data_IF_197967985964
#
_entry.id   IF_197967985964
#
_cell.length_a   1.000
_cell.length_b   1.000
_cell.length_c   1.000
_cell.angle_alpha   90.00
_cell.angle_beta   90.00
_cell.angle_gamma   90.00
#
_symmetry.space_group_name_H-M   'P 1'
#
loop_
_entity.id
_entity.type
_entity.pdbx_description
1 polymer ?
#
# COMPACT_ATOMS: atom_id res chain seq x y z
N UNK A 1 -2.15 -3.75 17.13
CA UNK A 1 -1.19 -2.93 17.64
C UNK A 1 -1.15 -1.35 16.26
N UNK A 2 -1.35 -0.08 17.52
CA UNK A 2 -1.75 0.48 16.84
C UNK A 2 -0.52 1.49 15.93
N UNK A 3 -1.48 2.38 15.03
CA UNK A 3 -0.63 3.07 13.99
C UNK A 3 1.06 3.90 14.81
N UNK A 4 0.23 4.47 15.22
CA UNK A 4 1.26 5.37 16.29
C UNK A 4 2.59 4.71 16.86
N UNK A 5 1.72 3.59 17.40
CA UNK A 5 2.92 2.81 18.43
C UNK A 5 3.85 1.99 17.57
N UNK A 6 3.40 1.58 16.43
CA UNK A 6 3.85 0.59 15.33
C UNK A 6 5.13 1.97 14.89
N UNK A 7 4.62 3.31 14.64
CA UNK A 7 6.06 4.63 14.22
C UNK A 7 6.26 4.44 15.35
N UNK A 8 6.21 4.56 16.42
CA UNK A 8 7.32 4.92 17.88
C UNK A 8 8.54 4.07 17.87
N UNK A 9 7.93 2.90 17.75
CA UNK A 9 8.36 1.55 17.72
C UNK A 9 9.81 0.86 16.79
N UNK A 10 9.05 1.01 15.80
CA UNK A 10 9.90 1.30 14.09
C UNK A 10 10.80 2.17 14.07
N UNK A 11 10.98 3.43 14.52
CA UNK A 11 11.83 4.37 15.27
C UNK A 11 12.97 4.57 16.14
N UNK A 12 12.55 3.51 17.02
CA UNK A 12 13.34 3.08 17.83
C UNK A 12 14.02 1.27 17.82
N UNK A 13 13.71 0.75 16.25
CA UNK A 13 14.14 -0.34 15.78
C UNK A 13 15.17 0.71 14.99
N UNK A 14 15.11 1.54 14.35
CA UNK A 14 15.78 2.08 13.23
C UNK A 14 17.32 2.61 14.16
N UNK A 15 17.11 3.26 15.03
CA UNK A 15 17.61 3.97 15.96
C UNK A 15 18.96 2.70 16.57
N UNK A 16 18.34 1.88 17.64
CA UNK A 16 19.20 0.64 18.30
C UNK A 16 19.47 -0.03 17.28
N UNK A 17 19.31 -0.26 15.73
CA UNK A 17 19.66 -1.39 15.29
C UNK A 17 20.61 -0.57 13.87
N UNK A 18 21.46 0.84 14.03
CA UNK A 18 22.19 1.68 13.97
C UNK A 18 22.46 2.07 12.37
N UNK A 19 21.05 2.80 12.04
CA UNK A 19 20.06 3.28 11.10
C UNK A 19 21.55 4.40 10.10
N UNK A 20 21.87 5.10 10.82
CA UNK A 20 22.84 6.60 10.71
C UNK A 20 24.44 5.74 10.05
N UNK A 21 24.73 4.66 10.83
CA UNK A 21 25.57 3.81 10.25
C UNK A 21 25.91 2.75 9.19
N UNK A 22 24.02 2.29 9.00
CA UNK A 22 24.02 1.40 7.36
C UNK A 22 24.09 2.40 6.41
N UNK A 23 23.46 3.77 6.54
CA UNK A 23 22.83 5.10 5.80
C UNK A 23 24.29 5.33 5.68
N UNK A 24 25.35 5.53 6.54
CA UNK A 24 26.93 6.31 5.53
C UNK A 24 27.39 4.87 5.02
N UNK A 25 27.54 3.70 5.52
CA UNK A 25 28.12 2.94 4.73
C UNK A 25 27.31 2.11 3.80
N UNK A 26 26.23 2.89 2.94
CA UNK A 26 25.45 1.94 2.11
C UNK A 26 25.17 0.73 1.95
N UNK A 27 25.06 0.48 3.75
CA UNK A 27 24.55 -1.32 3.73
C UNK A 27 22.56 -1.06 3.90
N UNK A 28 22.04 -2.25 3.77
CA UNK A 28 20.81 -2.07 4.60
C UNK A 28 20.63 -3.40 5.65
N UNK A 29 19.99 -3.51 6.42
CA UNK A 29 18.98 -4.48 7.21
C UNK A 29 18.32 -4.99 6.36
N UNK A 30 17.53 -6.42 6.91
CA UNK A 30 15.87 -6.85 6.47
C UNK A 30 15.65 -7.26 7.60
N UNK A 31 14.11 -7.32 7.85
CA UNK A 31 13.44 -7.61 9.26
C UNK A 31 12.08 -8.29 8.48
N UNK A 32 11.85 -9.41 9.31
CA UNK A 32 10.64 -10.13 8.12
C UNK A 32 9.86 -9.45 9.28
N UNK A 33 8.53 -8.55 9.00
CA UNK A 33 7.70 -8.47 9.75
C UNK A 33 6.24 -8.60 9.88
N UNK A 34 5.91 -9.78 8.94
CA UNK A 34 4.81 -10.48 8.62
C UNK A 34 5.29 -11.51 7.64
N UNK A 35 4.46 -12.98 7.98
CA UNK A 35 4.44 -14.46 7.72
C UNK A 35 2.79 -14.48 7.24
N UNK A 36 2.92 -14.84 5.98
CA UNK A 36 0.81 -15.24 5.47
C UNK A 36 0.72 -16.05 5.60
N UNK A 37 -0.42 -16.80 6.04
CA UNK A 37 -0.94 -18.14 5.91
C UNK A 37 -0.36 -19.14 4.52
N UNK A 38 -0.23 -18.32 3.31
CA UNK A 38 0.00 -18.74 2.19
C UNK A 38 1.85 -19.23 2.15
N UNK A 39 2.20 -19.12 3.35
CA UNK A 39 3.95 -18.81 3.28
C UNK A 39 4.86 -17.69 2.71
N UNK A 40 4.29 -16.81 2.15
CA UNK A 40 4.71 -15.70 1.91
C UNK A 40 5.22 -14.77 3.08
N UNK A 41 5.94 -14.04 2.72
CA UNK A 41 7.41 -13.69 3.70
C UNK A 41 6.92 -12.06 3.37
N UNK A 42 6.43 -11.04 3.81
CA UNK A 42 6.60 -9.89 3.68
C UNK A 42 8.19 -9.26 4.87
N UNK A 43 8.86 -8.54 4.20
CA UNK A 43 10.53 -8.03 5.02
C UNK A 43 10.22 -6.26 4.45
N UNK A 44 10.44 -5.69 5.87
CA UNK A 44 11.75 -4.54 5.51
C UNK A 44 12.18 -4.37 5.13
N UNK A 45 13.22 -3.62 4.41
CA UNK A 45 14.42 -3.19 4.45
C UNK A 45 14.83 -1.52 4.25
N UNK A 46 16.07 -1.61 5.61
CA UNK A 46 16.21 -0.25 5.97
C UNK A 46 17.91 0.06 5.99
N UNK A 47 18.02 1.16 5.60
CA UNK A 47 17.52 1.94 5.30
C UNK A 47 17.14 2.14 3.76
N UNK A 48 16.19 2.48 3.50
CA UNK A 48 15.18 2.77 2.10
C UNK A 48 16.11 3.52 0.90
N UNK A 49 15.24 3.97 0.05
CA UNK A 49 16.01 4.67 -1.20
C UNK A 49 15.69 6.03 -0.93
N UNK A 50 14.49 6.37 -0.22
CA UNK A 50 14.47 8.11 0.14
C UNK A 50 15.36 8.11 1.39
N UNK A 51 15.87 7.38 2.34
CA UNK A 51 16.69 7.68 3.34
C UNK A 51 17.66 9.04 3.13
N UNK A 52 17.63 9.41 4.65
CA UNK A 52 18.80 10.92 4.38
C UNK A 52 18.57 10.83 5.80
N UNK A 53 20.42 11.54 6.43
CA UNK A 53 20.82 11.99 7.53
C UNK A 53 20.11 13.42 7.53
N UNK A 54 20.74 14.31 6.76
CA UNK A 54 20.32 16.15 6.88
C UNK A 54 19.26 16.43 5.63
N UNK A 55 18.29 16.45 5.82
CA UNK A 55 17.39 16.53 7.34
C UNK A 55 17.11 14.94 6.95
N UNK A 56 17.05 14.46 8.38
CA UNK A 56 16.52 12.84 8.84
C UNK A 56 15.27 12.78 8.17
N UNK A 57 15.46 11.98 7.36
CA UNK A 57 14.41 11.06 6.52
C UNK A 57 14.53 10.06 6.64
N UNK A 58 13.75 9.08 7.91
CA UNK A 58 13.69 7.15 7.99
C UNK A 58 12.85 6.70 6.79
N UNK A 59 13.63 6.02 5.87
CA UNK A 59 13.09 5.27 5.31
C UNK A 59 12.88 3.81 5.03
N UNK A 60 12.46 3.08 4.21
CA UNK A 60 12.21 1.81 4.53
C UNK A 60 12.09 0.74 3.06
N UNK A 61 12.14 -0.12 2.69
CA UNK A 61 11.54 -0.62 1.27
C UNK A 61 10.62 -1.98 1.95
N UNK A 62 9.53 -2.16 1.55
CA UNK A 62 8.63 -3.20 1.56
C UNK A 62 8.97 -4.50 0.64
N UNK A 63 9.15 -5.67 0.48
CA UNK A 63 9.22 -6.72 -0.48
C UNK A 63 8.50 -7.78 0.38
N UNK A 64 7.84 -8.52 -0.70
CA UNK A 64 7.43 -9.83 -0.47
C UNK A 64 8.74 -10.70 -0.86
N UNK A 65 8.13 -12.37 -0.50
CA UNK A 65 9.04 -12.80 -0.96
C UNK A 65 7.95 -14.62 -0.73
N UNK A 66 7.12 -14.81 -2.32
CA UNK A 66 6.85 -16.15 -1.88
C UNK A 66 7.50 -17.55 -2.08
N UNK A 67 6.62 -18.60 -1.93
CA UNK A 67 7.65 -20.13 -1.49
C UNK A 67 8.13 -20.56 -2.91
N UNK A 68 9.49 -20.60 -3.03
CA UNK A 68 10.21 -21.14 -4.12
C UNK A 68 10.46 -19.83 -4.78
N UNK A 69 9.94 -18.36 -4.84
CA UNK A 69 10.24 -17.34 -5.53
C UNK A 69 11.09 -16.21 -5.19
N UNK A 70 11.76 -15.44 -5.55
CA UNK A 70 12.78 -14.07 -5.10
C UNK A 70 12.06 -13.47 -4.46
N UNK A 71 12.61 -12.86 -3.56
CA UNK A 71 12.11 -11.64 -3.37
C UNK A 71 11.57 -10.71 -4.04
N UNK A 72 10.61 -10.08 -3.90
CA UNK A 72 10.06 -8.69 -4.87
C UNK A 72 9.48 -7.43 -3.97
N UNK A 73 10.50 -6.89 -4.56
CA UNK A 73 9.96 -5.25 -4.13
C UNK A 73 8.68 -4.70 -4.54
N UNK A 74 7.76 -4.05 -3.75
CA UNK A 74 6.24 -4.33 -3.76
C UNK A 74 6.00 -2.65 -3.57
N UNK A 75 5.42 -2.21 -4.92
CA UNK A 75 4.93 -0.06 -5.00
C UNK A 75 3.81 -0.32 -5.09
N UNK A 76 3.15 1.28 -4.40
CA UNK A 76 2.10 1.42 -4.67
C UNK A 76 1.36 1.38 -6.03
N UNK A 77 2.10 1.44 -7.10
CA UNK A 77 1.22 1.03 -8.27
C UNK A 77 1.28 -0.43 -8.35
N UNK A 78 1.93 -1.82 -8.04
CA UNK A 78 1.62 -2.87 -7.76
C UNK A 78 0.35 -3.43 -6.86
N UNK A 79 -0.15 -2.59 -6.01
CA UNK A 79 -1.00 -2.82 -5.37
C UNK A 79 -2.40 -2.18 -5.72
N UNK A 80 -2.34 -0.92 -6.53
CA UNK A 80 -3.22 -0.40 -7.86
C UNK A 80 -3.53 -1.38 -8.66
N UNK A 81 -2.60 -2.02 -9.45
CA UNK A 81 -3.09 -2.94 -10.55
C UNK A 81 -3.67 -4.22 -9.55
N UNK A 82 -2.84 -5.02 -8.92
CA UNK A 82 -3.92 -6.11 -8.16
C UNK A 82 -5.13 -6.15 -7.60
N UNK A 83 -5.18 -4.75 -6.87
CA UNK A 83 -6.80 -4.12 -6.39
C UNK A 83 -7.89 -4.02 -7.71
N UNK A 84 -7.39 -3.72 -8.69
CA UNK A 84 -8.28 -3.49 -10.43
C UNK A 84 -8.54 -4.47 -10.72
N UNK A 85 -7.36 -5.13 -10.61
CA UNK A 85 -7.83 -6.89 -11.52
C UNK A 85 -8.31 -7.71 -10.35
N UNK A 86 -8.67 -7.55 -9.13
CA UNK A 86 -9.67 -8.36 -8.28
C UNK A 86 -10.82 -7.70 -8.68
N UNK A 87 -11.09 -6.89 -8.61
CA UNK A 87 -12.48 -6.17 -9.13
C UNK A 87 -13.11 -6.36 -10.31
N UNK A 88 -12.00 -6.35 -11.30
CA UNK A 88 -12.41 -6.59 -12.87
C UNK A 88 -12.32 -8.14 -13.45
N UNK A 89 -11.53 -9.07 -12.84
CA UNK A 89 -11.49 -9.99 -13.35
C UNK A 89 -11.31 -11.34 -12.31
N UNK A 90 -11.25 -10.74 -11.12
CA UNK A 90 -11.88 -11.54 -9.94
C UNK A 90 -12.97 -11.77 -9.32
N UNK A 91 -14.27 -10.50 -10.15
CA UNK A 91 -15.18 -10.48 -9.68
C UNK A 91 -14.96 -10.07 -8.31
N UNK A 92 -14.28 -9.51 -7.29
CA UNK A 92 -14.64 -9.04 -6.16
C UNK A 92 -15.58 -7.83 -5.88
N UNK A 93 -16.35 -7.85 -4.83
CA UNK A 93 -16.78 -6.77 -4.48
C UNK A 93 -16.40 -5.34 -4.07
N UNK A 94 -16.68 -4.25 -5.22
CA UNK A 94 -16.00 -3.15 -4.62
C UNK A 94 -16.19 -2.12 -3.98
N UNK A 95 -17.46 -2.44 -3.42
CA UNK A 95 -18.22 -1.96 -1.81
C UNK A 95 -17.26 -2.57 -0.29
N UNK A 96 -17.36 -3.84 -0.62
CA UNK A 96 -17.17 -4.68 0.21
C UNK A 96 -15.83 -4.42 0.59
N UNK A 97 -14.35 -4.40 -0.74
CA UNK A 97 -13.18 -3.84 -0.54
C UNK A 97 -13.16 -2.36 -0.29
N UNK A 98 -13.66 -1.55 -0.39
CA UNK A 98 -13.34 -0.18 -0.18
C UNK A 98 -13.98 -0.06 1.24
N UNK A 99 -14.48 -0.95 1.51
CA UNK A 99 -15.63 -0.39 3.08
C UNK A 99 -13.84 -1.09 3.73
N UNK A 100 -13.41 -2.90 3.57
CA UNK A 100 -12.13 -3.27 4.33
C UNK A 100 -11.14 -2.30 4.34
N UNK A 101 -10.89 -1.63 3.14
CA UNK A 101 -9.60 -0.32 3.01
C UNK A 101 -10.23 0.27 4.06
N UNK A 102 -11.30 0.98 3.94
CA UNK A 102 -11.37 2.10 4.88
C UNK A 102 -11.36 1.65 6.44
N UNK A 103 -11.79 0.41 7.07
CA UNK A 103 -11.51 0.05 7.93
C UNK A 103 -10.11 -0.30 8.96
N UNK A 104 -9.15 -0.90 7.53
CA UNK A 104 -7.76 -0.58 8.03
C UNK A 104 -7.11 0.30 8.00
N UNK A 105 -7.34 1.40 7.37
CA UNK A 105 -7.23 2.83 7.46
C UNK A 105 -7.27 3.17 8.58
N UNK A 106 -8.49 2.78 9.57
CA UNK A 106 -8.89 3.11 10.95
C UNK A 106 -8.35 2.23 12.16
N UNK A 107 -7.11 1.43 11.52
CA UNK A 107 -6.32 0.86 12.46
C UNK A 107 -6.76 -0.35 13.39
N UNK A 108 -7.93 -1.05 13.36
CA UNK A 108 -8.63 -1.86 13.21
C UNK A 108 -7.70 -3.31 13.37
N UNK A 109 -7.13 -4.01 14.21
CA UNK A 109 -6.59 -5.14 13.72
C UNK A 109 -7.03 -5.89 13.19
N UNK A 110 -6.57 -6.35 11.68
CA UNK A 110 -6.90 -7.55 10.76
C UNK A 110 -7.05 -8.81 11.28
N UNK A 111 -8.05 -8.93 11.21
CA UNK A 111 -8.32 -10.49 11.04
C UNK A 111 -8.58 -11.12 9.88
N UNK A 112 -7.19 -11.35 9.14
CA UNK A 112 -7.05 -11.68 7.70
C UNK A 112 -7.91 -13.09 7.19
N UNK A 113 -8.34 -13.68 8.01
CA UNK A 113 -9.29 -14.89 7.45
C UNK A 113 -10.75 -14.64 7.45
N UNK A 114 -11.15 -13.63 8.52
CA UNK A 114 -12.71 -13.12 8.77
C UNK A 114 -12.40 -12.05 7.16
N UNK A 115 -11.57 -11.45 7.17
CA UNK A 115 -11.39 -10.36 5.58
C UNK A 115 -11.51 -11.30 4.35
N UNK A 116 -10.63 -12.23 3.98
CA UNK A 116 -10.77 -13.44 3.19
C UNK A 116 -11.68 -14.22 3.07
N UNK A 117 -12.72 -14.35 4.12
CA UNK A 117 -14.36 -14.32 3.57
C UNK A 117 -15.26 -13.68 3.44
N UNK A 118 -15.59 -12.33 4.08
CA UNK A 118 -15.74 -10.89 3.05
C UNK A 118 -15.99 -10.89 2.34
N UNK A 119 -14.61 -10.78 1.70
CA UNK A 119 -13.70 -10.32 0.22
C UNK A 119 -13.77 -11.25 -0.59
N UNK A 120 -14.72 -12.44 -1.23
CA UNK A 120 -15.01 -13.37 -2.02
C UNK A 120 -14.42 -12.87 -3.38
N UNK A 121 -13.65 -13.80 -4.23
CA UNK A 121 -13.11 -13.49 -5.18
C UNK A 121 -12.70 -14.39 -6.39
N UNK A 122 -12.51 -14.57 -7.35
CA UNK A 122 -11.80 -15.51 -8.14
C UNK A 122 -9.94 -15.23 -8.56
N UNK A 123 -9.58 -15.68 -7.98
CA UNK A 123 -8.05 -15.28 -7.80
C UNK A 123 -7.52 -16.24 -9.31
N UNK A 124 -6.64 -14.33 -9.53
CA UNK A 124 -6.40 -14.42 -10.85
C UNK A 124 -5.80 -13.66 -11.51
N UNK A 125 -4.40 -13.72 -12.06
CA UNK A 125 -3.25 -13.25 -12.40
C UNK A 125 -3.15 -12.21 -13.17
N UNK A 126 -3.02 -10.72 -13.04
CA UNK A 126 -3.13 -9.98 -13.85
C UNK A 126 -2.43 -10.67 -15.23
N UNK A 127 -3.42 -10.25 -16.61
CA UNK A 127 -3.16 -10.16 -18.08
C UNK A 127 -1.55 -9.36 -18.30
N UNK A 128 -1.32 -9.99 -19.97
CA UNK A 128 -0.19 -9.22 -20.23
C UNK A 128 -0.86 -7.81 -20.63
N UNK A 129 -2.21 -7.75 -21.34
CA UNK A 129 -2.50 -6.69 -21.40
C UNK A 129 -2.63 -5.40 -20.38
N UNK A 130 -2.94 -6.11 -18.90
CA UNK A 130 -2.87 -5.09 -18.40
C UNK A 130 -1.60 -4.60 -17.67
N UNK A 131 -0.77 -5.40 -17.57
CA UNK A 131 0.90 -5.33 -17.18
C UNK A 131 1.68 -4.71 -18.28
N UNK A 132 1.15 -4.75 -19.43
CA UNK A 132 1.42 -3.48 -20.35
C UNK A 132 0.94 -2.13 -20.08
N UNK A 133 -0.32 -2.34 -20.27
CA UNK A 133 -0.93 -1.48 -19.74
C UNK A 133 -0.22 -0.29 -18.33
N UNK A 134 -0.18 -0.91 -17.20
CA UNK A 134 0.63 -0.48 -16.47
C UNK A 134 1.91 0.07 -16.46
N UNK A 135 2.41 -0.53 -17.20
CA UNK A 135 3.66 -0.28 -18.12
C UNK A 135 3.95 1.15 -18.95
N UNK A 136 3.31 1.18 -19.38
CA UNK A 136 2.66 2.51 -20.41
C UNK A 136 2.50 3.73 -19.48
N UNK A 137 1.41 3.56 -18.57
CA UNK A 137 1.52 4.35 -17.49
C UNK A 137 2.36 5.27 -16.71
N UNK A 138 3.33 4.22 -16.52
CA UNK A 138 4.96 4.76 -15.86
C UNK A 138 5.58 6.08 -16.78
N UNK A 139 5.16 5.73 -17.76
CA UNK A 139 5.38 7.44 -18.54
C UNK A 139 7.25 7.84 -18.33
N UNK A 140 7.72 6.61 -19.13
CA UNK A 140 9.48 6.16 -18.83
C UNK A 140 9.77 6.02 -17.41
N UNK A 141 9.44 5.60 -16.49
CA UNK A 141 9.43 5.19 -15.08
C UNK A 141 9.48 3.67 -15.27
N UNK A 142 10.11 2.91 -14.48
CA UNK A 142 10.27 1.65 -14.61
C UNK A 142 9.01 0.95 -13.72
N UNK A 143 8.25 0.24 -14.32
CA UNK A 143 7.10 -0.33 -13.39
C UNK A 143 7.68 -1.88 -12.94
N UNK A 144 7.47 -2.14 -11.70
CA UNK A 144 7.75 -3.36 -11.34
C UNK A 144 6.85 -4.50 -11.56
N UNK A 145 6.88 -5.17 -12.76
CA UNK A 145 6.13 -5.99 -13.08
C UNK A 145 6.17 -7.40 -12.34
N UNK A 146 7.47 -7.52 -12.10
CA UNK A 146 7.34 -9.16 -11.07
C UNK A 146 6.01 -9.17 -9.81
N UNK A 147 6.06 -7.83 -9.32
CA UNK A 147 4.96 -7.79 -8.31
C UNK A 147 3.63 -7.99 -8.72
N UNK A 148 3.18 -8.12 -9.82
CA UNK A 148 2.34 -8.30 -10.39
C UNK A 148 2.11 -10.01 -11.29
N UNK A 149 3.19 -10.66 -10.92
CA UNK A 149 3.30 -12.03 -11.84
C UNK A 149 2.30 -12.87 -11.52
N UNK A 150 1.76 -12.67 -10.10
CA UNK A 150 1.15 -13.68 -9.54
C UNK A 150 -0.53 -13.02 -8.50
N UNK A 151 -1.40 -13.30 -8.49
CA UNK A 151 -2.33 -12.69 -7.64
C UNK A 151 -1.93 -12.73 -6.51
N UNK A 152 -1.88 -11.47 -5.38
CA UNK A 152 -1.50 -11.50 -4.05
C UNK A 152 -2.88 -11.92 -3.18
N UNK A 153 -2.49 -12.88 -2.22
CA UNK A 153 -3.89 -13.19 -1.36
C UNK A 153 -4.55 -12.10 -0.79
N UNK A 154 -5.46 -11.74 -0.28
CA UNK A 154 -6.08 -11.36 0.83
C UNK A 154 -5.33 -11.05 1.61
N UNK A 155 -4.87 -11.59 2.19
CA UNK A 155 -3.82 -11.70 3.07
C UNK A 155 -2.53 -10.93 2.78
N UNK A 156 -1.94 -11.22 2.06
CA UNK A 156 -0.52 -10.58 0.90
C UNK A 156 -1.02 -9.05 0.67
N UNK A 157 -2.27 -8.78 0.25
CA UNK A 157 -2.83 -7.63 -0.38
C UNK A 157 -2.22 -6.44 0.36
N UNK A 158 -3.38 -6.81 2.02
CA UNK A 158 -3.93 -6.25 3.38
C UNK A 158 -2.22 -5.70 3.37
N UNK A 159 -1.59 -7.16 4.11
CA UNK A 159 -0.21 -6.84 4.88
C UNK A 159 0.32 -5.51 4.08
N UNK A 160 0.61 -5.87 2.65
CA UNK A 160 1.75 -5.09 1.85
C UNK A 160 0.93 -3.71 1.99
N UNK A 161 -0.48 -3.48 1.79
CA UNK A 161 -1.06 -2.14 1.64
C UNK A 161 -0.26 -1.46 3.10
N UNK A 162 -0.83 -2.52 4.22
CA UNK A 162 -0.40 -1.96 5.46
C UNK A 162 1.24 -1.63 5.74
N UNK A 163 2.09 -2.14 5.77
CA UNK A 163 3.58 -1.89 5.95
C UNK A 163 3.78 -0.59 4.29
N UNK A 164 3.73 -0.73 3.29
CA UNK A 164 3.74 0.50 2.15
C UNK A 164 3.26 1.33 2.98
N UNK A 165 2.34 1.45 3.13
CA UNK A 165 1.29 2.77 3.77
C UNK A 165 1.79 3.35 5.26
N UNK A 166 2.27 2.59 6.19
CA UNK A 166 3.26 3.34 6.92
C UNK A 166 4.72 3.50 6.79
N UNK A 167 5.57 2.98 5.54
CA UNK A 167 6.19 3.41 4.63
C UNK A 167 6.22 5.39 4.56
N UNK A 168 5.02 5.58 4.01
CA UNK A 168 4.42 6.49 3.36
C UNK A 168 3.79 7.75 5.11
N UNK A 169 3.60 7.32 5.67
CA UNK A 169 3.38 7.88 7.03
C UNK A 169 4.50 8.37 7.56
N UNK A 170 6.22 7.66 7.32
CA UNK A 170 7.19 7.71 7.97
C UNK A 170 7.51 9.03 6.76
N UNK A 171 7.71 8.29 5.73
CA UNK A 171 8.39 9.86 4.86
C UNK A 171 7.52 11.06 5.01
N UNK A 172 6.50 11.27 5.48
CA UNK A 172 5.66 12.42 5.00
C UNK A 172 4.71 12.50 6.38
N UNK A 173 4.65 12.14 7.58
CA UNK A 173 3.79 12.39 8.59
C UNK A 173 2.89 13.40 8.79
N UNK A 174 1.37 12.72 9.17
CA UNK A 174 0.21 13.56 9.78
C UNK A 174 0.70 14.60 10.69
N UNK A 175 -0.08 15.02 11.01
CA UNK A 175 -1.23 15.55 9.91
C UNK A 175 -0.56 16.91 9.30
N UNK A 176 1.26 17.27 9.55
CA UNK A 176 1.54 18.53 8.28
C UNK A 176 0.98 17.63 6.86
N UNK A 177 1.37 16.70 6.64
CA UNK A 177 1.37 15.89 5.28
C UNK A 177 0.24 14.68 5.18
N UNK A 178 -0.08 14.16 3.91
CA UNK A 178 -0.84 13.50 4.10
C UNK A 178 -0.88 12.14 4.52
N UNK A 179 0.52 11.28 5.09
CA UNK A 179 0.91 9.89 4.99
C UNK A 179 0.32 8.94 4.78
N UNK A 180 0.04 8.42 5.63
CA UNK A 180 -1.01 6.97 5.32
C UNK A 180 -2.26 7.50 4.66
N UNK A 181 -2.80 8.68 4.61
CA UNK A 181 -3.77 9.09 3.45
C UNK A 181 -3.88 8.86 2.08
N UNK A 182 -2.53 9.48 1.65
CA UNK A 182 -2.28 9.50 0.83
C UNK A 182 -2.37 8.34 -0.52
N UNK A 183 -1.51 6.88 0.20
CA UNK A 183 -1.71 5.63 -0.58
C UNK A 183 -3.08 4.75 -0.76
N UNK A 184 -3.77 5.00 0.49
CA UNK A 184 -5.13 4.61 0.78
C UNK A 184 -6.04 5.41 -0.06
N UNK A 185 -5.86 6.67 -0.33
CA UNK A 185 -6.72 7.42 -1.43
C UNK A 185 -6.68 7.09 -2.99
N UNK A 186 -5.84 6.68 -3.12
CA UNK A 186 -5.04 5.97 -4.72
C UNK A 186 -5.59 4.59 -4.65
N UNK A 187 -5.88 3.51 -3.31
CA UNK A 187 -6.37 2.51 -3.68
C UNK A 187 -7.85 2.55 -3.70
N UNK A 188 -8.48 3.54 -2.83
CA UNK A 188 -10.13 4.01 -3.39
C UNK A 188 -9.63 4.13 -4.77
N UNK A 189 -9.14 5.06 -5.34
CA UNK A 189 -9.39 5.89 -6.63
C UNK A 189 -9.08 4.34 -7.62
N UNK A 190 -8.53 3.33 -7.57
CA UNK A 190 -8.17 2.31 -8.23
C UNK A 190 -10.02 1.05 -7.98
N UNK A 191 -10.56 1.30 -7.26
CA UNK A 191 -11.86 0.86 -7.10
C UNK A 191 -12.82 1.44 -7.88
N UNK A 192 -12.80 2.71 -8.05
CA UNK A 192 -13.70 3.78 -8.49
C UNK A 192 -13.43 3.59 -9.62
N UNK A 193 -12.69 3.32 -10.27
CA UNK A 193 -12.07 3.42 -11.78
C UNK A 193 -12.33 1.70 -12.45
N UNK A 194 -12.35 0.81 -11.59
CA UNK A 194 -12.91 -0.76 -11.63
C UNK A 194 -14.30 -0.73 -11.46
N UNK A 195 -15.07 -0.06 -10.19
CA UNK A 195 -16.02 -0.25 -10.31
C UNK A 195 -17.18 0.66 -11.78
N UNK A 196 -16.47 1.84 -12.09
CA UNK A 196 -17.08 2.75 -13.41
C UNK A 196 -16.20 2.85 -14.43
N UNK A 197 -15.94 1.63 -14.92
CA UNK A 197 -15.19 1.47 -16.42
C UNK A 197 -15.64 2.50 -17.45
N UNK A 198 -16.30 3.30 -17.43
CA UNK A 198 -16.80 4.57 -18.30
C UNK A 198 -17.06 5.84 -17.68
N UNK A 199 -16.08 5.75 -16.34
CA UNK A 199 -15.76 6.98 -16.01
C UNK A 199 -14.50 7.42 -16.36
N UNK A 200 -14.84 8.98 -16.30
CA UNK A 200 -13.48 10.00 -17.08
C UNK A 200 -12.50 9.37 -16.58
N UNK A 201 -12.11 8.98 -15.51
CA UNK A 201 -10.93 8.61 -14.79
C UNK A 201 -10.59 7.34 -14.90
N UNK A 202 -9.46 6.76 -15.45
CA UNK A 202 -8.59 5.64 -16.16
C UNK A 202 -7.63 5.51 -14.96
N UNK A 203 -7.25 3.55 -15.09
CA UNK A 203 -6.34 3.26 -14.12
C UNK A 203 -4.96 3.57 -14.12
N UNK A 204 -4.91 4.27 -15.75
CA UNK A 204 -3.34 4.93 -15.97
C UNK A 204 -3.23 6.47 -15.22
N UNK A 205 -4.42 6.88 -15.70
CA UNK A 205 -4.48 8.05 -14.20
C UNK A 205 -3.97 7.88 -12.44
N UNK A 206 -4.61 7.40 -11.96
CA UNK A 206 -4.46 6.28 -10.63
C UNK A 206 -3.12 5.82 -10.59
N UNK A 207 -2.18 5.19 -11.84
CA UNK A 207 -1.21 4.78 -11.40
C UNK A 207 -0.32 6.19 -11.69
N UNK A 208 -0.58 6.85 -12.66
CA UNK A 208 0.34 8.38 -12.71
C UNK A 208 0.08 8.95 -11.44
N UNK A 209 -0.76 9.25 -11.07
CA UNK A 209 -1.26 10.13 -9.36
C UNK A 209 -0.82 9.61 -8.06
N UNK A 210 0.16 7.96 -8.11
CA UNK A 210 1.07 7.61 -7.51
C UNK A 210 1.95 7.62 -7.39
N UNK A 211 2.65 7.75 -8.83
CA UNK A 211 3.89 8.21 -9.44
C UNK A 211 4.56 9.66 -9.14
N UNK A 212 3.19 10.57 -8.42
CA UNK A 212 3.68 12.33 -8.45
C UNK A 212 4.09 12.63 -7.42
N UNK A 213 5.39 13.57 -7.26
CA UNK A 213 5.51 14.41 -6.62
C UNK A 213 5.23 15.27 -5.94
N UNK A 214 3.73 15.59 -6.79
CA UNK A 214 3.25 16.80 -6.21
C UNK A 214 1.71 16.02 -5.70
N UNK A 215 0.90 16.77 -4.39
CA UNK A 215 -0.44 16.52 -4.15
C UNK A 215 -1.25 16.81 -5.36
N UNK A 216 -2.05 15.74 -6.13
CA UNK A 216 -3.12 16.19 -7.22
C UNK A 216 -4.64 16.09 -6.73
N UNK A 217 -5.67 16.95 -7.43
CA UNK A 217 -6.80 17.45 -7.09
C UNK A 217 -7.34 16.26 -6.64
N UNK A 218 -8.10 15.93 -5.58
CA UNK A 218 -9.14 14.93 -5.03
C UNK A 218 -10.23 15.10 -6.65
N UNK A 219 -10.73 14.18 -6.62
CA UNK A 219 -11.60 13.96 -7.52
C UNK A 219 -13.30 14.16 -7.20
N UNK A 220 -13.58 15.26 -7.90
CA UNK A 220 -14.99 15.56 -7.07
C UNK A 220 -16.02 14.46 -6.49
N UNK A 221 -15.99 13.62 -7.59
CA UNK A 221 -17.13 12.56 -7.30
C UNK A 221 -16.94 11.60 -6.68
N UNK A 222 -15.31 11.43 -6.28
CA UNK A 222 -15.19 10.49 -5.31
C UNK A 222 -14.78 11.15 -4.24
N UNK A 223 -15.26 11.38 -3.30
CA UNK A 223 -15.11 11.85 -1.39
C UNK A 223 -14.27 10.96 -1.23
N UNK A 224 -13.03 10.23 -1.75
CA UNK A 224 -12.15 9.37 -0.87
C UNK A 224 -11.39 9.66 -0.28
N UNK A 225 -11.19 11.37 0.01
CA UNK A 225 -9.92 11.99 0.88
C UNK A 225 -11.29 12.36 2.40
N UNK A 226 -12.32 12.87 1.74
CA UNK A 226 -13.70 13.03 2.47
C UNK A 226 -14.25 11.64 3.51
N UNK A 227 -14.04 10.80 2.75
CA UNK A 227 -14.84 8.94 3.74
C UNK A 227 -13.10 8.70 3.95
N UNK A 228 -11.87 9.15 3.39
CA UNK A 228 -10.46 9.02 4.54
C UNK A 228 -10.90 9.38 5.50
N UNK A 229 -10.76 10.70 5.58
CA UNK A 229 -11.06 11.56 7.05
C UNK A 229 -12.00 11.61 7.69
N UNK A 230 -13.31 11.16 7.07
CA UNK A 230 -14.49 10.62 8.00
C UNK A 230 -14.20 9.56 9.00
N UNK A 231 -13.39 8.28 7.97
CA UNK A 231 -13.44 7.18 8.57
C UNK A 231 -12.32 7.11 9.89
N UNK A 232 -11.36 8.01 9.92
CA UNK A 232 -10.50 8.77 11.13
C UNK A 232 -10.90 9.17 12.14
N UNK A 233 -12.03 10.35 11.11
CA UNK A 233 -12.53 11.07 12.84
C UNK A 233 -13.41 10.54 13.59
N UNK A 234 -14.05 9.31 12.80
CA UNK A 234 -15.26 8.87 13.87
C UNK A 234 -14.21 7.44 14.23
N UNK A 235 -13.05 7.06 13.94
CA UNK A 235 -12.46 6.27 14.78
C UNK A 235 -12.03 6.74 16.08
N UNK A 236 -11.63 8.10 16.08
CA UNK A 236 -11.16 8.81 17.38
C UNK A 236 -11.81 9.34 18.53
N UNK A 237 -12.90 9.07 18.30
CA UNK A 237 -14.33 9.44 19.11
C UNK A 237 -15.09 8.10 19.37
N UNK A 238 -14.67 6.98 18.61
CA UNK A 238 -14.97 5.68 19.47
C UNK A 238 -14.02 5.15 20.50
N UNK A 239 -12.46 5.76 20.18
CA UNK A 239 -11.78 4.95 21.28
C UNK A 239 -11.50 6.28 22.41
N UNK A 240 -12.76 6.94 22.76
CA UNK A 240 -12.58 7.90 23.64
C UNK A 240 -13.96 7.65 24.66
N UNK A 241 -14.56 6.07 24.78
CA UNK A 241 -15.66 5.84 25.12
C UNK A 241 -15.59 4.75 25.78
#
# INVERSE_FOLDING_TARGET
>A
MSYNKVTDDLYAVFKSHGFEQLLSTKQQKAHQVHRCASGAELTVHFPGYKAQLNPFRPDYRVDITKPGQASIPLSHANLIVDIYNKVVNGNMNPDDLQQALLEQLCDCGIDYEALATRLPYRPTSPSEALLNYAQLAHDGKSYKREGNSADLTIEELFSSIKWISIQEDFNYPMPRYQGRKMPYTRYLEAIHVAKHQNSQHTLAEVIQRALSHGRPFPWQEMNALELANSAMTNYSLRSNI
#
